data_IF_226347593019
#
_entry.id   IF_226347593019
#
_cell.length_a   1.000
_cell.length_b   1.000
_cell.length_c   1.000
_cell.angle_alpha   90.00
_cell.angle_beta   90.00
_cell.angle_gamma   90.00
#
_symmetry.space_group_name_H-M   'P 1'
#
loop_
_entity.id
_entity.type
_entity.pdbx_description
1 polymer ?
#
# COMPACT_ATOMS: atom_id res chain seq x y z
N UNK A 1 42.94 28.43 -24.73
CA UNK A 1 41.81 27.92 -23.54
C UNK A 1 40.54 29.03 -23.48
N UNK A 2 40.38 29.84 -24.44
CA UNK A 2 39.39 30.66 -25.09
C UNK A 2 37.78 30.41 -25.17
N UNK A 3 38.09 29.37 -25.76
CA UNK A 3 36.78 28.20 -26.62
C UNK A 3 36.07 27.44 -25.35
N UNK A 4 36.63 26.96 -24.05
CA UNK A 4 35.86 26.64 -22.98
C UNK A 4 34.97 27.60 -22.04
N UNK A 5 35.40 28.75 -21.71
CA UNK A 5 34.72 29.78 -20.58
C UNK A 5 33.47 30.35 -21.33
N UNK A 6 33.65 30.48 -22.53
CA UNK A 6 32.60 31.01 -23.40
C UNK A 6 31.23 30.14 -23.39
N UNK A 7 31.37 28.92 -22.74
CA UNK A 7 30.13 27.91 -23.09
C UNK A 7 29.62 27.35 -21.46
N UNK A 8 30.50 28.20 -20.40
CA UNK A 8 29.75 27.97 -19.14
C UNK A 8 30.57 26.64 -18.43
N UNK A 9 32.27 26.71 -19.24
CA UNK A 9 32.15 24.98 -18.77
C UNK A 9 33.92 25.77 -18.02
N UNK A 10 34.22 25.17 -17.04
CA UNK A 10 35.30 24.90 -15.64
C UNK A 10 36.84 24.38 -16.65
N UNK A 11 37.60 25.51 -17.23
CA UNK A 11 39.17 25.36 -17.86
C UNK A 11 39.91 25.23 -17.04
N UNK A 12 41.24 24.10 -16.67
CA UNK A 12 42.29 24.19 -15.94
C UNK A 12 43.14 23.92 -17.42
N UNK A 13 43.84 24.72 -16.75
CA UNK A 13 45.76 24.70 -17.22
C UNK A 13 46.59 24.09 -16.67
N UNK A 14 47.40 22.99 -17.38
CA UNK A 14 48.37 21.82 -16.64
C UNK A 14 49.78 23.11 -16.81
N UNK A 15 50.14 23.78 -16.19
CA UNK A 15 51.52 24.52 -16.33
C UNK A 15 52.65 23.83 -16.11
N UNK A 16 52.64 22.73 -15.30
CA UNK A 16 53.53 21.64 -15.11
C UNK A 16 54.26 20.94 -15.66
N UNK A 17 53.32 20.66 -17.35
CA UNK A 17 53.31 19.87 -18.45
C UNK A 17 54.28 21.10 -19.99
N UNK A 18 54.44 22.43 -19.79
CA UNK A 18 54.61 23.21 -20.69
C UNK A 18 56.13 22.47 -20.78
N UNK A 19 56.44 22.46 -22.05
CA UNK A 19 57.47 21.76 -22.44
C UNK A 19 58.47 22.96 -24.07
N UNK A 20 56.85 24.22 -24.17
CA UNK A 20 57.33 24.87 -25.40
C UNK A 20 58.65 25.77 -25.15
N UNK A 21 59.26 25.99 -23.57
CA UNK A 21 60.40 26.75 -23.18
C UNK A 21 61.64 26.43 -23.02
N UNK A 22 61.50 24.84 -23.09
CA UNK A 22 62.91 23.77 -23.40
C UNK A 22 63.50 24.04 -24.58
N UNK A 23 64.90 23.72 -24.53
CA UNK A 23 65.90 24.23 -25.65
C UNK A 23 65.63 22.65 -26.60
N UNK A 24 64.58 21.81 -26.46
CA UNK A 24 64.33 20.13 -27.34
C UNK A 24 63.05 20.61 -28.18
N UNK A 25 62.42 22.34 -27.53
CA UNK A 25 61.28 22.20 -28.35
C UNK A 25 61.46 22.88 -29.55
N UNK A 26 62.46 23.21 -29.95
CA UNK A 26 63.10 24.28 -31.05
C UNK A 26 63.28 23.31 -32.03
N UNK A 27 63.31 21.77 -31.93
CA UNK A 27 63.57 20.55 -32.97
C UNK A 27 62.13 20.43 -33.05
N UNK A 28 61.19 20.67 -32.22
CA UNK A 28 59.78 20.16 -32.86
C UNK A 28 59.06 21.21 -33.76
N UNK A 29 59.75 22.48 -33.59
CA UNK A 29 59.22 23.64 -34.35
C UNK A 29 60.01 24.08 -35.81
N UNK A 30 60.86 23.18 -35.73
CA UNK A 30 62.26 23.24 -36.76
C UNK A 30 61.28 21.90 -37.82
N UNK A 31 60.58 20.97 -37.04
CA UNK A 31 60.00 19.84 -37.99
C UNK A 31 58.97 19.87 -38.06
N UNK A 32 57.72 20.78 -37.78
CA UNK A 32 56.39 21.55 -37.88
C UNK A 32 56.56 21.76 -39.59
N UNK A 33 55.24 21.14 -39.78
CA UNK A 33 54.57 21.95 -41.28
C UNK A 33 54.00 23.12 -41.25
N UNK A 34 54.15 23.91 -39.74
CA UNK A 34 53.33 24.99 -39.47
C UNK A 34 54.01 26.49 -40.30
N UNK A 35 53.18 26.91 -40.89
CA UNK A 35 53.62 28.56 -41.31
C UNK A 35 54.65 29.13 -40.64
N UNK A 36 55.65 29.92 -41.03
CA UNK A 36 56.63 30.72 -39.74
C UNK A 36 56.35 31.71 -38.70
N UNK A 37 55.32 32.44 -39.62
CA UNK A 37 54.49 33.49 -39.04
C UNK A 37 53.43 33.04 -37.96
N UNK A 38 53.17 31.83 -37.86
CA UNK A 38 52.14 30.69 -36.51
C UNK A 38 53.29 30.56 -36.04
N UNK A 39 54.29 29.41 -35.88
CA UNK A 39 55.72 29.03 -35.46
C UNK A 39 56.15 30.52 -34.18
N UNK A 40 56.32 31.69 -35.37
CA UNK A 40 57.21 33.07 -34.32
C UNK A 40 55.91 33.74 -33.32
N UNK A 41 53.97 33.39 -33.62
CA UNK A 41 53.45 33.86 -32.92
C UNK A 41 53.57 33.24 -31.79
N UNK A 42 53.41 31.52 -31.85
CA UNK A 42 53.77 30.60 -30.50
C UNK A 42 54.65 31.22 -30.07
N UNK A 43 56.14 31.25 -30.53
CA UNK A 43 57.41 31.62 -29.80
C UNK A 43 56.85 33.10 -28.78
N UNK A 44 56.03 34.33 -29.32
CA UNK A 44 55.89 35.30 -28.73
C UNK A 44 55.04 35.30 -27.21
N UNK A 45 55.53 35.15 -26.27
CA UNK A 45 54.90 35.22 -25.00
C UNK A 45 53.93 36.65 -25.05
N UNK A 46 53.01 36.70 -25.86
CA UNK A 46 52.56 38.25 -26.01
C UNK A 46 51.69 38.47 -24.99
N UNK A 47 51.52 39.06 -24.30
CA UNK A 47 50.97 38.83 -22.58
C UNK A 47 49.20 38.92 -23.15
N UNK A 48 49.03 39.98 -24.14
CA UNK A 48 47.44 39.85 -24.49
C UNK A 48 46.87 38.82 -24.92
N UNK A 49 47.58 37.62 -25.42
CA UNK A 49 47.09 36.34 -25.90
C UNK A 49 46.85 35.07 -24.73
N UNK A 50 46.91 35.76 -23.36
CA UNK A 50 47.06 34.85 -22.32
C UNK A 50 45.54 34.54 -21.45
N UNK A 51 45.42 33.60 -22.38
CA UNK A 51 43.54 33.02 -21.90
C UNK A 51 44.00 32.96 -20.14
N UNK A 52 43.24 33.59 -19.11
CA UNK A 52 43.57 33.22 -17.61
C UNK A 52 42.84 32.28 -17.54
N UNK A 53 43.00 30.51 -17.38
CA UNK A 53 42.47 29.67 -16.83
C UNK A 53 41.47 29.72 -15.64
N UNK A 54 40.43 29.06 -15.45
CA UNK A 54 39.79 29.17 -14.34
C UNK A 54 40.35 28.65 -12.82
N UNK A 55 41.29 27.90 -13.28
CA UNK A 55 42.26 26.66 -12.58
C UNK A 55 43.89 26.80 -13.41
N UNK A 56 44.92 26.56 -12.17
CA UNK A 56 46.03 26.38 -12.77
C UNK A 56 46.56 25.11 -11.83
N UNK A 57 47.32 24.33 -12.62
CA UNK A 57 48.07 22.86 -11.97
C UNK A 57 49.35 23.42 -12.02
N UNK A 58 50.12 23.70 -11.01
CA UNK A 58 51.55 23.94 -11.43
C UNK A 58 52.12 23.12 -11.12
N UNK A 59 52.36 21.97 -9.98
CA UNK A 59 53.05 21.16 -9.88
C UNK A 59 52.81 19.60 -10.31
N UNK A 60 51.49 19.14 -10.37
CA UNK A 60 50.85 18.24 -11.34
C UNK A 60 49.67 17.65 -11.51
N UNK A 61 49.47 16.27 -11.78
CA UNK A 61 48.15 15.80 -12.02
C UNK A 61 47.00 15.56 -10.46
N UNK A 62 47.89 15.94 -9.86
CA UNK A 62 47.22 15.42 -8.73
C UNK A 62 46.39 16.84 -7.77
N UNK A 63 46.84 17.60 -8.36
CA UNK A 63 46.38 19.57 -8.08
C UNK A 63 44.65 19.01 -8.75
N UNK A 64 44.63 18.45 -10.12
CA UNK A 64 43.34 18.20 -10.62
C UNK A 64 42.06 17.17 -9.95
N UNK A 65 42.92 16.44 -8.83
CA UNK A 65 41.92 15.79 -8.44
C UNK A 65 41.39 16.40 -7.10
N UNK A 66 42.09 16.95 -6.51
CA UNK A 66 42.13 17.67 -5.22
C UNK A 66 40.80 19.22 -5.55
N UNK A 67 40.20 18.86 -7.06
CA UNK A 67 39.44 20.11 -7.64
C UNK A 67 38.14 19.29 -7.05
N UNK A 68 38.02 18.00 -7.67
CA UNK A 68 36.57 17.26 -7.10
C UNK A 68 36.53 16.62 -5.65
N UNK A 69 35.26 17.11 -5.59
CA UNK A 69 34.67 16.34 -4.02
C UNK A 69 34.54 14.77 -4.65
N UNK A 70 35.46 13.72 -4.40
CA UNK A 70 34.52 12.43 -4.58
C UNK A 70 33.71 12.12 -3.51
N UNK A 71 32.65 12.14 -3.91
CA UNK A 71 31.67 11.26 -2.94
C UNK A 71 32.31 10.26 -2.44
N UNK A 72 31.83 9.73 -1.02
CA UNK A 72 32.13 8.99 -0.56
C UNK A 72 31.65 7.69 -1.42
N UNK A 73 32.22 5.96 -1.53
CA UNK A 73 31.39 4.74 -2.26
C UNK A 73 30.25 4.64 -1.39
N UNK A 74 29.35 4.63 -2.03
CA UNK A 74 27.80 3.91 -1.61
C UNK A 74 28.32 2.95 -0.71
N UNK A 75 27.72 2.37 0.54
CA UNK A 75 27.39 1.71 1.59
C UNK A 75 26.27 0.27 1.13
N UNK A 76 26.54 -0.68 0.10
CA UNK A 76 25.74 -1.61 -0.34
C UNK A 76 25.18 -2.43 0.40
N UNK A 77 25.79 -2.70 1.10
CA UNK A 77 25.45 -3.74 2.67
C UNK A 77 24.39 -2.68 3.46
N UNK A 78 24.58 -1.08 3.22
CA UNK A 78 23.53 -0.19 4.27
C UNK A 78 22.00 0.11 3.48
N UNK A 79 22.62 0.09 1.90
CA UNK A 79 21.28 -0.08 1.20
C UNK A 79 20.17 -1.56 0.77
N UNK A 80 21.32 -2.67 1.08
CA UNK A 80 20.67 -3.90 0.84
C UNK A 80 19.66 -4.28 2.69
N UNK A 81 20.13 -3.42 3.68
CA UNK A 81 19.61 -3.48 4.42
C UNK A 81 18.44 -2.89 4.88
N UNK A 82 18.42 -1.40 4.35
CA UNK A 82 17.23 -0.71 4.08
C UNK A 82 15.82 -1.47 3.43
N UNK A 83 16.55 -1.77 2.04
CA UNK A 83 15.76 -2.59 0.93
C UNK A 83 15.15 -3.78 2.04
N UNK A 84 15.52 -4.89 2.65
CA UNK A 84 15.18 -5.87 3.25
C UNK A 84 14.01 -5.24 4.48
N UNK A 85 14.92 -4.47 4.95
CA UNK A 85 13.17 -3.36 6.30
C UNK A 85 12.13 -2.93 5.29
N UNK A 86 12.41 -2.24 4.12
CA UNK A 86 11.28 -1.65 3.61
C UNK A 86 10.22 -3.14 2.83
N UNK A 87 11.06 -3.91 2.70
CA UNK A 87 9.93 -5.55 2.25
C UNK A 87 9.77 -5.94 2.96
N UNK A 88 9.93 -5.88 4.65
CA UNK A 88 9.35 -6.53 6.08
C UNK A 88 8.22 -5.77 6.46
N UNK A 89 8.80 -4.05 5.89
CA UNK A 89 7.19 -3.20 5.96
C UNK A 89 6.12 -3.64 5.20
N UNK A 90 6.50 -3.69 4.07
CA UNK A 90 5.73 -4.31 3.11
C UNK A 90 4.92 -5.49 3.47
N UNK A 91 5.33 -6.23 3.93
CA UNK A 91 4.96 -7.36 4.26
C UNK A 91 3.78 -7.71 5.37
N UNK A 92 4.76 -6.85 6.41
CA UNK A 92 3.34 -6.32 7.35
C UNK A 92 2.54 -5.70 7.50
N UNK A 93 2.33 -4.62 6.37
CA UNK A 93 0.96 -4.13 5.90
C UNK A 93 -0.25 -5.13 5.28
N UNK A 94 0.72 -5.89 4.39
CA UNK A 94 -0.09 -6.48 3.20
C UNK A 94 -0.97 -7.36 4.43
N UNK A 95 -0.13 -7.77 5.80
CA UNK A 95 -0.84 -9.12 6.87
C UNK A 95 -2.10 -8.22 7.20
N UNK A 96 -1.68 -6.84 7.91
CA UNK A 96 -2.80 -5.82 8.74
C UNK A 96 -3.75 -5.89 7.57
N UNK A 97 -3.29 -5.62 6.37
CA UNK A 97 -4.68 -5.68 5.20
C UNK A 97 -5.88 -6.61 5.45
N UNK A 98 -5.55 -7.83 4.99
CA UNK A 98 -5.86 -9.07 5.30
C UNK A 98 -6.82 -8.93 7.24
N UNK A 99 -6.23 -8.84 7.82
CA UNK A 99 -7.06 -9.22 9.32
C UNK A 99 -7.89 -8.30 9.19
N UNK A 100 -7.93 -6.93 8.69
CA UNK A 100 -8.88 -5.79 8.45
C UNK A 100 -9.92 -6.62 8.15
N UNK A 101 -9.80 -6.87 6.62
CA UNK A 101 -11.25 -7.60 5.78
C UNK A 101 -11.73 -8.73 6.57
N UNK A 102 -10.72 -9.81 7.23
CA UNK A 102 -11.68 -10.92 8.15
C UNK A 102 -12.18 -10.30 9.31
N UNK A 103 -11.87 -9.04 9.71
CA UNK A 103 -12.57 -8.70 11.06
C UNK A 103 -13.97 -7.58 10.43
N UNK A 104 -13.57 -7.27 9.60
CA UNK A 104 -15.13 -6.61 8.44
C UNK A 104 -15.92 -8.03 7.85
N UNK A 105 -15.52 -8.76 7.90
CA UNK A 105 -16.14 -9.68 7.37
C UNK A 105 -17.10 -10.81 8.65
N UNK A 106 -16.35 -10.50 10.18
CA UNK A 106 -17.27 -11.06 10.74
C UNK A 106 -17.77 -10.06 11.46
N UNK A 107 -17.38 -8.82 11.46
CA UNK A 107 -18.85 -7.73 11.89
C UNK A 107 -20.26 -7.58 11.30
N UNK A 108 -19.84 -8.07 9.43
CA UNK A 108 -21.21 -8.06 8.45
C UNK A 108 -21.81 -9.48 8.75
N UNK A 109 -20.98 -10.65 9.58
CA UNK A 109 -22.23 -11.70 9.69
C UNK A 109 -22.46 -11.81 10.75
N UNK A 110 -22.04 -11.19 11.63
CA UNK A 110 -22.51 -10.60 13.38
C UNK A 110 -24.02 -9.73 13.13
N UNK A 111 -23.76 -9.17 12.12
CA UNK A 111 -24.82 -7.51 11.82
C UNK A 111 -25.90 -8.17 11.08
N UNK A 112 -25.74 -9.54 10.05
CA UNK A 112 -26.69 -10.32 9.65
C UNK A 112 -27.44 -11.09 10.21
N UNK A 113 -27.17 -11.84 10.91
CA UNK A 113 -27.09 -12.58 12.30
C UNK A 113 -27.90 -11.69 13.43
N UNK A 114 -27.81 -10.52 13.82
CA UNK A 114 -28.07 -10.18 14.44
C UNK A 114 -29.81 -9.19 13.82
N UNK A 115 -29.88 -8.60 13.15
CA UNK A 115 -30.58 -8.41 11.69
C UNK A 115 -32.10 -9.19 11.88
N UNK A 116 -31.15 -10.62 11.72
CA UNK A 116 -32.18 -12.01 11.29
C UNK A 116 -32.87 -11.96 12.73
N UNK A 117 -32.36 -11.68 13.60
CA UNK A 117 -32.95 -12.46 15.19
C UNK A 117 -33.68 -11.29 15.44
N UNK A 118 -33.15 -10.28 14.97
CA UNK A 118 -34.11 -8.95 15.77
C UNK A 118 -35.09 -9.13 15.39
N UNK A 119 -35.55 -9.46 13.71
CA UNK A 119 -36.81 -9.30 12.85
C UNK A 119 -37.61 -10.62 13.49
N UNK A 120 -37.05 -11.78 13.70
CA UNK A 120 -38.07 -12.24 14.57
C UNK A 120 -38.41 -12.93 15.66
N UNK A 121 -37.77 -11.92 16.70
CA UNK A 121 -37.65 -11.96 18.23
C UNK A 121 -38.28 -10.63 18.78
N UNK A 122 -38.40 -9.53 17.98
CA UNK A 122 -38.62 -8.07 18.28
C UNK A 122 -40.39 -7.64 17.57
N UNK A 123 -41.11 -7.34 18.41
CA UNK A 123 -42.63 -6.58 17.57
C UNK A 123 -42.47 -5.52 16.83
N UNK A 124 -43.62 -5.24 16.56
CA UNK A 124 -43.75 -3.40 15.89
C UNK A 124 -43.02 -2.45 16.73
N UNK A 125 -42.32 -1.55 16.67
CA UNK A 125 -42.53 -0.37 17.09
C UNK A 125 -43.22 0.67 16.63
N UNK A 126 -44.11 1.28 17.57
CA UNK A 126 -45.24 2.13 17.31
C UNK A 126 -44.42 3.38 17.69
N UNK A 127 -44.03 4.37 16.41
CA UNK A 127 -43.58 5.97 16.59
C UNK A 127 -44.36 6.59 15.64
N UNK A 128 -45.49 7.21 16.66
CA UNK A 128 -46.55 7.42 16.17
C UNK A 128 -47.51 6.91 15.44
N UNK A 129 -48.03 7.07 14.40
CA UNK A 129 -49.10 6.24 13.59
C UNK A 129 -47.96 5.45 12.80
N UNK A 130 -46.60 5.43 12.93
CA UNK A 130 -46.15 4.43 12.08
C UNK A 130 -45.87 2.96 12.78
N UNK A 131 -46.32 1.74 11.66
CA UNK A 131 -45.36 0.51 12.77
C UNK A 131 -43.96 -0.06 11.95
N UNK A 132 -43.19 0.03 12.70
CA UNK A 132 -41.91 -0.41 12.28
C UNK A 132 -41.06 -1.33 12.80
N UNK A 133 -40.31 -2.10 12.23
CA UNK A 133 -39.46 -3.22 12.32
C UNK A 133 -38.54 -2.62 13.51
N UNK A 134 -37.98 -3.10 14.87
CA UNK A 134 -36.38 -2.59 14.65
C UNK A 134 -35.54 -3.30 14.71
N UNK A 135 -35.32 -4.27 13.47
CA UNK A 135 -34.64 -4.76 12.93
C UNK A 135 -33.85 -3.81 11.63
N UNK A 136 -34.97 -2.92 11.73
CA UNK A 136 -34.54 -1.75 10.52
C UNK A 136 -33.78 -0.68 10.69
N UNK A 137 -33.33 -0.74 11.74
CA UNK A 137 -32.51 -0.04 12.25
C UNK A 137 -30.20 -0.46 12.21
N UNK A 138 -30.77 -1.98 11.96
CA UNK A 138 -29.42 -2.48 12.17
C UNK A 138 -28.56 -3.30 10.92
N UNK A 139 -29.45 -2.96 10.08
CA UNK A 139 -27.95 -2.51 8.24
C UNK A 139 -27.65 -1.34 8.51
N UNK A 140 -28.41 -0.14 9.02
CA UNK A 140 -27.99 1.52 8.95
C UNK A 140 -26.50 1.54 10.11
N UNK A 141 -26.78 0.64 10.79
CA UNK A 141 -25.61 0.46 11.86
C UNK A 141 -24.59 -0.17 11.74
N UNK A 142 -24.59 -1.71 10.52
CA UNK A 142 -23.95 -2.52 10.06
C UNK A 142 -23.25 -1.38 9.23
N UNK A 143 -23.83 -1.25 8.13
CA UNK A 143 -23.40 0.17 7.15
C UNK A 143 -22.59 0.83 7.11
N UNK A 144 -22.55 1.69 8.47
CA UNK A 144 -22.07 2.72 9.39
C UNK A 144 -20.45 2.07 9.79
N UNK A 145 -20.10 0.65 10.26
CA UNK A 145 -19.48 0.42 10.62
C UNK A 145 -19.01 -0.40 9.36
N UNK A 146 -19.34 -0.85 8.54
CA UNK A 146 -18.49 -1.39 7.31
C UNK A 146 -17.91 -0.30 6.41
N UNK A 147 -18.59 0.45 6.82
CA UNK A 147 -18.03 2.15 5.96
C UNK A 147 -16.81 2.50 6.61
N UNK A 148 -16.95 1.85 8.07
CA UNK A 148 -15.66 2.90 8.72
C UNK A 148 -14.43 1.55 8.61
N UNK A 149 -14.37 0.45 8.77
CA UNK A 149 -13.46 -0.56 8.18
C UNK A 149 -12.91 -0.19 6.32
N UNK A 150 -13.96 -0.06 5.23
CA UNK A 150 -13.15 0.61 4.17
C UNK A 150 -13.05 1.98 4.32
N UNK A 151 -13.23 2.60 4.93
CA UNK A 151 -12.14 3.70 5.23
C UNK A 151 -10.55 3.65 6.13
N UNK A 152 -10.66 2.65 7.12
CA UNK A 152 -9.52 2.13 7.57
C UNK A 152 -8.56 1.58 6.69
N UNK A 153 -9.11 0.78 6.06
CA UNK A 153 -8.50 -0.11 4.67
C UNK A 153 -7.97 0.86 3.12
N UNK A 154 -8.82 1.86 2.93
CA UNK A 154 -8.22 2.34 1.65
C UNK A 154 -7.85 3.51 2.58
N UNK A 155 -8.51 4.59 3.43
CA UNK A 155 -7.70 5.71 3.45
C UNK A 155 -6.36 5.86 4.88
N UNK A 156 -5.81 4.67 4.98
CA UNK A 156 -5.04 4.88 6.31
C UNK A 156 -4.05 3.36 5.82
N UNK A 157 -4.23 2.11 5.30
CA UNK A 157 -3.57 0.59 5.32
C UNK A 157 -2.83 0.85 3.69
N UNK A 158 -4.26 1.51 2.81
CA UNK A 158 -4.15 0.94 1.47
C UNK A 158 -2.49 2.27 1.11
N UNK A 159 -2.32 3.54 1.64
CA UNK A 159 -1.58 4.61 1.56
C UNK A 159 -0.21 4.00 1.94
N UNK A 160 -0.02 3.63 3.61
CA UNK A 160 0.82 3.21 4.17
C UNK A 160 2.15 2.01 2.99
N UNK A 161 0.73 0.94 2.57
CA UNK A 161 1.68 0.12 1.76
C UNK A 161 2.20 0.74 0.81
N UNK A 162 1.15 1.69 -0.23
CA UNK A 162 2.08 2.34 -1.36
C UNK A 162 3.11 3.02 -1.08
N UNK A 163 3.39 3.46 0.23
CA UNK A 163 4.91 4.23 0.66
C UNK A 163 5.85 3.39 0.74
N UNK A 164 5.36 2.37 1.69
CA UNK A 164 6.86 1.00 1.31
C UNK A 164 7.17 0.14 0.47
N UNK A 165 5.88 0.51 -1.11
CA UNK A 165 6.27 -0.47 -1.97
C UNK A 165 7.70 0.72 -2.77
N UNK A 166 7.24 2.16 -2.78
CA UNK A 166 7.72 3.47 -3.04
C UNK A 166 9.53 3.08 -2.61
N UNK A 167 9.40 2.94 -1.60
CA UNK A 167 10.70 3.41 -0.94
C UNK A 167 11.74 2.06 -1.66
N UNK A 168 10.83 0.82 -1.04
CA UNK A 168 11.29 -0.45 -1.68
C UNK A 168 12.15 -0.26 -3.12
N UNK A 169 11.37 0.40 -4.11
CA UNK A 169 11.75 0.21 -5.42
C UNK A 169 12.67 1.06 -5.82
N UNK A 170 13.04 2.43 -4.78
CA UNK A 170 14.02 3.45 -5.07
C UNK A 170 15.37 2.62 -4.53
N UNK A 171 14.56 1.61 -3.40
CA UNK A 171 16.37 1.00 -3.14
C UNK A 171 16.98 -0.40 -4.30
N UNK A 172 15.60 -0.80 -4.90
CA UNK A 172 15.97 -1.24 -6.03
C UNK A 172 16.36 -0.89 -7.42
N UNK A 173 16.26 0.39 -7.39
CA UNK A 173 16.96 1.16 -8.34
C UNK A 173 18.52 1.58 -8.32
N UNK A 174 19.10 1.40 -7.12
CA UNK A 174 20.00 1.85 -6.29
C UNK A 174 21.14 0.77 -5.97
N UNK A 175 20.32 -0.12 -6.07
CA UNK A 175 21.30 -1.79 -5.99
C UNK A 175 21.59 -2.29 -7.42
N UNK A 176 20.27 -1.82 -8.23
CA UNK A 176 20.64 -2.61 -9.81
C UNK A 176 21.71 -2.25 -10.85
N UNK A 177 21.58 -0.65 -9.93
CA UNK A 177 22.96 0.58 -11.05
C UNK A 177 23.95 -0.15 -10.51
N UNK A 178 24.45 -0.68 -9.39
CA UNK A 178 25.70 -1.47 -9.12
C UNK A 178 25.57 -2.67 -9.16
N UNK A 179 24.81 -2.79 -9.66
CA UNK A 179 25.41 -4.55 -10.40
C UNK A 179 24.52 -6.16 -9.27
N UNK A 180 23.48 -5.59 -8.09
CA UNK A 180 22.94 -6.30 -7.14
C UNK A 180 21.42 -6.83 -7.96
N UNK A 181 21.48 -7.67 -8.60
CA UNK A 181 19.85 -8.27 -9.12
C UNK A 181 18.85 -7.91 -8.21
N UNK A 182 18.10 -7.03 -7.76
CA UNK A 182 17.10 -6.92 -6.79
C UNK A 182 15.77 -6.22 -7.65
N UNK A 183 14.66 -6.92 -8.27
CA UNK A 183 13.57 -6.26 -8.40
C UNK A 183 12.20 -7.01 -8.51
N UNK A 184 12.46 -7.27 -7.07
CA UNK A 184 11.15 -8.15 -6.75
C UNK A 184 9.65 -6.80 -6.77
N UNK A 185 9.52 -5.91 -6.55
CA UNK A 185 8.30 -4.73 -7.28
C UNK A 185 8.27 -4.67 -8.26
N UNK A 186 8.96 -4.87 -9.65
CA UNK A 186 8.60 -4.94 -10.84
C UNK A 186 8.16 -6.39 -11.09
N UNK A 187 8.37 -7.59 -10.88
CA UNK A 187 7.90 -8.97 -10.97
C UNK A 187 6.66 -8.82 -9.99
N UNK A 188 5.82 -8.31 -8.80
CA UNK A 188 4.53 -8.09 -8.43
C UNK A 188 3.83 -7.22 -9.27
N UNK A 189 4.32 -6.21 -10.19
CA UNK A 189 3.71 -5.29 -10.37
C UNK A 189 2.87 -5.61 -11.54
N UNK A 190 4.17 -6.59 -12.27
CA UNK A 190 3.99 -7.37 -13.38
C UNK A 190 2.88 -8.29 -13.34
N UNK A 191 2.62 -9.14 -12.28
CA UNK A 191 2.09 -10.70 -12.34
C UNK A 191 0.74 -10.08 -11.40
N UNK A 192 0.54 -8.94 -11.11
CA UNK A 192 -0.64 -8.24 -10.65
C UNK A 192 -2.06 -8.20 -11.45
N UNK A 193 -2.00 -7.82 -12.56
CA UNK A 193 -3.31 -6.89 -13.13
C UNK A 193 -4.13 -8.19 -13.86
N UNK A 194 -5.12 -8.64 -13.16
CA UNK A 194 -6.30 -9.20 -13.39
C UNK A 194 -6.67 -8.57 -15.33
N UNK A 195 -6.13 -9.22 -16.43
CA UNK A 195 -6.85 -8.95 -17.40
C UNK A 195 -7.92 -9.72 -17.86
N UNK A 196 -9.07 -9.17 -17.60
CA UNK A 196 -10.35 -9.41 -18.20
C UNK A 196 -10.87 -9.49 -19.68
N UNK A 197 -9.94 -10.61 -20.32
CA UNK A 197 -10.16 -10.59 -21.67
C UNK A 197 -11.92 -10.85 -22.71
N UNK A 198 -12.38 -11.62 -22.24
CA UNK A 198 -14.00 -11.44 -22.38
C UNK A 198 -14.61 -10.52 -22.60
N UNK A 199 -14.57 -9.14 -21.40
CA UNK A 199 -15.46 -7.98 -21.66
C UNK A 199 -15.68 -7.14 -22.85
N UNK A 200 -13.97 -7.53 -23.77
CA UNK A 200 -14.09 -6.64 -24.89
C UNK A 200 -14.67 -7.10 -25.44
N UNK A 201 -15.56 -8.69 -25.62
CA UNK A 201 -16.33 -8.76 -26.97
C UNK A 201 -18.06 -7.85 -27.20
N UNK A 202 -18.12 -7.55 -25.52
CA UNK A 202 -19.38 -7.41 -25.36
C UNK A 202 -19.99 -6.16 -25.64
N UNK A 203 -19.21 -5.22 -25.45
CA UNK A 203 -19.60 -3.78 -26.06
C UNK A 203 -18.52 -3.60 -26.85
N UNK A 204 -19.14 -3.34 -28.71
CA UNK A 204 -18.66 -3.31 -29.72
C UNK A 204 -17.43 -1.80 -29.73
N UNK A 205 -16.05 -2.44 -30.15
CA UNK A 205 -15.24 -1.42 -30.55
C UNK A 205 -15.16 -0.13 -30.04
N UNK A 206 -14.97 0.26 -28.98
CA UNK A 206 -14.79 1.45 -28.05
C UNK A 206 -12.86 1.61 -28.15
N UNK A 207 -11.91 2.07 -28.29
CA UNK A 207 -10.53 2.02 -27.95
C UNK A 207 -10.88 2.71 -26.54
N UNK A 208 -11.45 1.98 -26.13
CA UNK A 208 -11.40 2.42 -24.48
C UNK A 208 -10.14 1.68 -23.85
N UNK A 209 -9.04 2.23 -23.12
CA UNK A 209 -8.19 1.75 -22.11
C UNK A 209 -8.63 0.63 -22.12
N UNK A 210 -7.99 -0.79 -21.92
CA UNK A 210 -8.02 -1.92 -21.33
C UNK A 210 -8.21 -1.80 -19.96
N UNK A 211 -9.11 -1.35 -19.12
CA UNK A 211 -9.56 -1.48 -17.71
C UNK A 211 -8.51 -2.18 -16.41
N UNK A 212 -7.71 -1.77 -16.62
CA UNK A 212 -6.66 -2.56 -15.92
C UNK A 212 -7.06 -2.13 -14.54
N UNK A 213 -7.56 -3.32 -13.99
CA UNK A 213 -8.03 -3.77 -12.60
C UNK A 213 -6.69 -3.07 -11.31
N UNK A 214 -6.90 -2.32 -11.53
CA UNK A 214 -5.82 -1.60 -10.16
C UNK A 214 -6.29 -1.67 -9.10
N UNK A 215 -5.65 -2.12 -8.11
CA UNK A 215 -6.18 -2.43 -6.50
C UNK A 215 -7.06 -1.75 -5.94
N UNK A 216 -7.03 -0.73 -5.94
CA UNK A 216 -7.97 0.51 -5.42
C UNK A 216 -9.64 -0.08 -5.56
N UNK A 217 -9.57 -0.59 -7.10
CA UNK A 217 -10.86 -1.32 -7.81
C UNK A 217 -11.81 -2.45 -7.18
N UNK A 218 -10.58 -3.52 -6.93
CA UNK A 218 -10.99 -4.64 -6.38
C UNK A 218 -11.10 -4.75 -4.88
N UNK A 219 -10.91 -3.48 -4.20
CA UNK A 219 -11.43 -3.14 -2.84
C UNK A 219 -12.43 -2.57 -2.66
N UNK A 220 -12.77 -1.14 -4.00
CA UNK A 220 -14.29 -0.78 -3.54
C UNK A 220 -15.22 -1.74 -4.08
N UNK A 221 -15.10 -3.15 -4.94
CA UNK A 221 -15.73 -4.39 -5.29
C UNK A 221 -16.02 -4.88 -4.09
N UNK A 222 -14.95 -5.64 -2.79
CA UNK A 222 -15.65 -6.05 -2.00
C UNK A 222 -16.60 -5.05 -1.09
N UNK A 223 -15.92 -4.33 -0.63
CA UNK A 223 -17.02 -3.35 0.32
C UNK A 223 -18.52 -3.11 0.02
N UNK A 224 -18.61 -3.13 -1.32
CA UNK A 224 -19.57 -2.59 -2.49
C UNK A 224 -20.52 -3.75 -2.40
N UNK A 225 -20.02 -4.91 -2.17
CA UNK A 225 -21.14 -6.42 -2.36
C UNK A 225 -21.44 -6.61 -0.54
N UNK A 226 -20.80 -6.04 0.24
CA UNK A 226 -21.16 -5.74 1.59
C UNK A 226 -21.85 -5.06 1.76
N UNK A 227 -22.18 -3.42 1.62
CA UNK A 227 -22.71 -2.34 1.31
C UNK A 227 -24.77 -3.11 0.95
N UNK A 228 -24.40 -3.61 -0.15
CA UNK A 228 -25.36 -3.99 -1.29
C UNK A 228 -26.36 -4.93 -0.41
N UNK A 229 -25.53 -6.10 0.65
CA UNK A 229 -26.23 -6.98 1.13
C UNK A 229 -26.93 -6.36 2.24
N UNK A 230 -26.35 -5.45 2.85
CA UNK A 230 -26.94 -4.46 3.89
C UNK A 230 -28.02 -3.86 3.46
N UNK A 231 -27.66 -3.32 2.55
CA UNK A 231 -29.11 -2.00 1.50
C UNK A 231 -30.15 -3.35 1.40
N UNK A 232 -30.04 -4.50 0.66
CA UNK A 232 -31.05 -5.41 0.30
C UNK A 232 -31.78 -5.97 1.73
N UNK A 233 -31.11 -6.24 2.67
CA UNK A 233 -31.92 -6.58 4.14
C UNK A 233 -32.65 -5.75 4.75
N UNK A 234 -31.56 -4.57 4.66
CA UNK A 234 -33.01 -3.06 4.97
C UNK A 234 -34.09 -3.08 4.01
N UNK A 235 -33.77 -2.98 2.31
CA UNK A 235 -35.20 -2.97 1.83
C UNK A 235 -36.25 -4.26 1.93
N UNK A 236 -35.93 -5.24 2.22
CA UNK A 236 -36.89 -6.55 2.50
C UNK A 236 -37.18 -6.34 4.01
N UNK A 237 -36.58 -5.42 4.83
CA UNK A 237 -37.35 -5.14 6.15
C UNK A 237 -38.67 -4.71 5.66
N UNK A 238 -38.17 -3.47 4.70
CA UNK A 238 -39.42 -2.34 4.24
C UNK A 238 -40.40 -2.60 3.52
N UNK A 239 -40.24 -3.85 2.93
CA UNK A 239 -41.30 -4.51 2.51
C UNK A 239 -42.55 -4.99 3.01
N UNK A 240 -41.75 -5.96 3.60
CA UNK A 240 -42.16 -6.80 4.51
C UNK A 240 -42.86 -6.78 5.64
N UNK A 241 -42.49 -5.49 5.88
CA UNK A 241 -43.36 -4.69 7.07
C UNK A 241 -42.84 -5.47 8.41
N UNK A 242 -43.61 -5.10 9.80
CA UNK A 242 -43.45 -5.45 11.09
C UNK A 242 -43.83 -6.86 10.96
N UNK A 243 -43.29 -8.24 11.90
CA UNK A 243 -43.94 -9.14 11.87
C UNK A 243 -45.00 -9.07 12.58
N UNK A 244 -46.19 -9.22 12.52
CA UNK A 244 -47.43 -9.32 13.99
C UNK A 244 -46.67 -9.93 14.91
N UNK A 245 -47.14 -9.45 16.37
CA UNK A 245 -46.59 -9.59 17.59
C UNK A 245 -47.15 -11.10 17.42
N UNK A 246 -46.13 -12.18 17.61
CA UNK A 246 -46.46 -13.97 18.32
C UNK A 246 -48.13 -13.44 19.25
N UNK A 247 -48.88 -14.18 19.38
CA UNK A 247 -50.23 -13.79 19.99
C UNK A 247 -49.65 -14.40 21.26
N UNK A 248 -49.82 -13.86 22.37
CA UNK A 248 -49.79 -14.10 23.72
C UNK A 248 -51.03 -15.21 23.60
N UNK A 249 -50.71 -16.81 23.37
CA UNK A 249 -51.60 -17.43 23.91
C UNK A 249 -52.28 -16.80 24.69
N UNK A 250 -53.77 -17.43 25.05
CA UNK A 250 -54.23 -16.89 26.14
C UNK A 250 -53.51 -18.00 27.19
N UNK A 251 -53.00 -17.74 28.77
CA UNK A 251 -52.34 -18.71 29.24
C UNK A 251 -53.44 -19.72 29.64
N UNK A 252 -52.78 -21.09 29.08
CA UNK A 252 -53.50 -22.66 29.25
C UNK A 252 -54.38 -22.43 30.42
N UNK A 253 -55.32 -21.96 30.15
CA UNK A 253 -56.08 -22.21 31.97
C UNK A 253 -56.53 -23.59 31.90
N UNK A 254 -55.83 -24.12 33.01
CA UNK A 254 -55.77 -25.34 33.35
C UNK A 254 -57.54 -25.85 33.82
N UNK A 255 -57.49 -26.74 32.78
CA UNK A 255 -58.50 -27.71 33.01
C UNK A 255 -58.44 -28.74 33.98
N UNK A 256 -59.43 -28.13 35.17
CA UNK A 256 -59.59 -28.86 36.37
C UNK A 256 -60.42 -29.83 35.32
N UNK A 257 -59.97 -30.75 35.89
CA UNK A 257 -60.53 -31.90 35.59
C UNK A 257 -61.06 -32.56 36.87
N UNK A 258 -62.13 -32.57 36.78
CA UNK A 258 -62.76 -32.97 38.47
C UNK A 258 -62.83 -34.56 38.83
N UNK A 259 -62.15 -35.17 37.77
CA UNK A 259 -62.38 -36.37 37.98
C UNK A 259 -61.21 -37.29 39.32
N UNK A 260 -61.75 -37.20 40.66
CA UNK A 260 -61.21 -38.05 41.44
C UNK A 260 -61.11 -39.01 41.17
N UNK A 261 -60.22 -39.53 40.72
CA UNK A 261 -59.36 -40.91 40.94
C UNK A 261 -58.79 -41.15 42.35
N UNK A 262 -59.66 -41.48 43.47
CA UNK A 262 -59.01 -41.97 44.32
C UNK A 262 -57.84 -42.76 44.58
N UNK A 263 -56.46 -42.35 44.84
CA UNK A 263 -55.48 -43.08 44.77
C UNK A 263 -55.28 -43.70 46.57
N UNK A 264 -55.73 -45.08 46.72
CA UNK A 264 -55.76 -44.97 48.53
C UNK A 264 -54.11 -44.65 48.39
N UNK A 265 -53.74 -44.25 49.65
CA UNK A 265 -52.58 -44.09 50.74
C UNK A 265 -51.48 -45.48 50.10
N UNK A 266 -50.43 -44.92 49.86
CA UNK A 266 -49.39 -45.28 49.74
C UNK A 266 -48.50 -45.75 51.54
N UNK A 267 -48.73 -46.85 51.90
CA UNK A 267 -47.94 -46.64 53.46
C UNK A 267 -46.76 -46.49 53.52
N UNK A 268 -46.48 -45.40 54.34
CA UNK A 268 -45.17 -44.65 55.00
C UNK A 268 -44.30 -45.74 55.60
N UNK A 269 -42.69 -46.17 54.73
CA UNK A 269 -41.90 -46.83 55.39
C UNK A 269 -41.26 -46.17 55.30
N UNK A 270 -40.53 -45.66 57.15
CA UNK A 270 -39.32 -45.29 57.62
C UNK A 270 -38.03 -44.88 56.66
N UNK A 271 -37.66 -44.04 56.70
CA UNK A 271 -36.61 -43.82 56.19
C UNK A 271 -35.32 -44.60 56.75
N UNK A 272 -34.58 -45.45 56.23
CA UNK A 272 -33.11 -46.38 56.34
C UNK A 272 -32.09 -44.91 56.77
N UNK A 273 -31.32 -45.43 57.82
CA UNK A 273 -30.40 -44.43 58.04
C UNK A 273 -29.31 -44.27 57.01
N UNK A 274 -28.26 -43.37 56.88
CA UNK A 274 -27.37 -43.19 55.77
C UNK A 274 -26.37 -44.01 56.16
N UNK A 275 -25.36 -44.81 55.22
CA UNK A 275 -24.55 -45.44 55.10
C UNK A 275 -23.35 -44.68 54.93
N UNK A 276 -22.56 -44.92 56.26
CA UNK A 276 -21.08 -43.83 56.21
C UNK A 276 -20.13 -44.21 55.21
N UNK A 277 -18.90 -43.16 54.41
CA UNK A 277 -18.44 -43.87 53.61
C UNK A 277 -16.95 -44.73 53.57
N UNK A 278 -16.20 -45.25 53.33
CA UNK A 278 -14.97 -46.05 53.60
C UNK A 278 -14.57 -46.61 52.55
N UNK A 279 -12.87 -46.44 52.84
CA UNK A 279 -12.39 -45.31 52.32
C UNK A 279 -11.37 -45.65 50.94
#
# INVERSE_FOLDING_TARGET
>A
MEKGQKVGVLDVHAKYGESYQKSGYDLLRAVTHWKPTEVDKERSNDPNDKVTATYVLDEGFYQLLTLFDFASPINVEAHLQMWREAVGVQMHFNDIGWRIRALALTVLTFTLGAIGYAYINFGPAHIGAWEVSPALFLPFVGAGLWCAFWFADRGWFHKLLVGSVKEGADQEEILSARGVPTNLGGYITNASPIKFKHWKYWWGKRKGKAVEWHSSLKLNFFYGIGLLLLGATAVAIAIYGPRPTPMNMPPEVPVVNNNITIVPPVPSVLPTPPKTPSP
#
